data_IF_672158054897
#
_entry.id   IF_672158054897
#
_cell.length_a   1.000
_cell.length_b   1.000
_cell.length_c   1.000
_cell.angle_alpha   90.00
_cell.angle_beta   90.00
_cell.angle_gamma   90.00
#
_symmetry.space_group_name_H-M   'P 1'
#
loop_
_entity.id
_entity.type
_entity.pdbx_description
1 polymer ?
#
# COMPACT_ATOMS: atom_id res chain seq x y z
N UNK A 1 8.69 -2.59 8.97
CA UNK A 1 7.81 -3.39 8.46
C UNK A 1 9.53 -4.09 7.68
N UNK A 2 9.59 -5.80 8.18
CA UNK A 2 10.98 -6.29 8.12
C UNK A 2 10.83 -6.89 6.74
N UNK A 3 9.77 -7.55 5.82
CA UNK A 3 9.73 -7.77 4.35
C UNK A 3 10.42 -6.40 3.46
N UNK A 4 9.47 -5.13 4.03
CA UNK A 4 10.00 -3.93 3.04
C UNK A 4 11.61 -3.58 3.30
N UNK A 5 11.95 -3.80 4.27
CA UNK A 5 13.05 -3.62 5.00
C UNK A 5 14.47 -4.43 4.39
N UNK A 6 13.87 -5.60 4.04
CA UNK A 6 14.80 -6.36 3.02
C UNK A 6 14.78 -6.42 1.88
N UNK A 7 13.57 -6.31 1.24
CA UNK A 7 13.97 -5.49 -0.04
C UNK A 7 14.44 -4.52 -0.58
N UNK A 8 14.10 -3.65 0.53
CA UNK A 8 14.56 -1.99 -0.27
C UNK A 8 15.63 -1.51 1.09
N UNK A 9 15.73 -1.92 1.79
CA UNK A 9 16.57 -1.40 3.14
C UNK A 9 15.93 0.06 3.62
N UNK A 10 16.64 0.84 3.91
CA UNK A 10 16.05 2.35 4.44
C UNK A 10 15.44 3.22 3.92
N UNK A 11 15.47 2.92 2.29
CA UNK A 11 14.77 3.53 1.41
C UNK A 11 13.00 3.49 1.02
N UNK A 12 12.74 2.82 1.61
CA UNK A 12 11.32 1.85 2.11
C UNK A 12 10.99 3.50 3.24
N UNK A 13 11.07 4.48 3.90
CA UNK A 13 11.11 5.36 4.88
C UNK A 13 11.09 6.67 4.05
N UNK A 14 11.37 7.01 2.78
CA UNK A 14 11.18 7.92 1.91
C UNK A 14 9.74 8.04 0.91
N UNK A 15 9.65 9.01 0.48
CA UNK A 15 8.17 8.77 -0.47
C UNK A 15 8.52 8.71 -1.71
N UNK A 16 9.54 7.43 -1.83
CA UNK A 16 10.11 6.73 -3.43
C UNK A 16 9.08 5.42 -3.51
N UNK A 17 9.60 4.73 -4.94
CA UNK A 17 8.76 3.12 -5.33
C UNK A 17 8.89 2.33 -3.73
N UNK A 18 9.96 2.45 -3.16
CA UNK A 18 10.14 1.52 -2.04
C UNK A 18 8.49 1.82 -0.83
N UNK A 19 8.28 2.85 -0.70
CA UNK A 19 7.58 3.33 0.19
C UNK A 19 5.98 2.99 -0.15
N UNK A 20 5.59 3.14 -1.70
CA UNK A 20 4.64 2.56 -2.63
C UNK A 20 4.41 1.30 -2.33
N UNK A 21 5.55 0.42 -2.42
CA UNK A 21 5.29 -1.23 -2.00
C UNK A 21 5.32 -0.96 -0.68
N UNK A 22 5.71 -0.37 0.39
CA UNK A 22 5.36 -0.88 1.70
C UNK A 22 3.84 -0.50 1.73
N UNK A 23 3.46 0.68 1.47
CA UNK A 23 1.75 0.97 1.96
C UNK A 23 1.12 -0.14 1.35
N UNK A 24 1.37 -0.50 -0.01
CA UNK A 24 0.23 -1.70 -0.52
C UNK A 24 0.68 -2.97 -0.06
N UNK A 25 1.50 -3.51 0.32
CA UNK A 25 1.70 -4.58 0.68
C UNK A 25 1.58 -4.73 2.57
N UNK A 26 1.51 -3.69 2.88
CA UNK A 26 1.09 -3.71 4.65
C UNK A 26 -0.61 -3.74 4.71
N UNK A 27 -1.36 -3.00 3.83
CA UNK A 27 -2.63 -3.21 3.72
C UNK A 27 -3.30 -4.68 3.48
N UNK A 28 -2.57 -5.09 2.15
CA UNK A 28 -2.74 -6.73 2.26
C UNK A 28 -2.53 -7.73 3.49
N UNK A 29 -1.52 -7.11 3.82
CA UNK A 29 -1.28 -8.39 4.97
C UNK A 29 -2.11 -8.00 6.26
N UNK A 30 -2.87 -7.33 6.06
CA UNK A 30 -3.91 -6.58 7.49
C UNK A 30 -5.14 -7.79 6.91
N UNK A 31 -5.26 -7.39 5.70
CA UNK A 31 -6.45 -7.74 4.64
C UNK A 31 -6.08 -9.64 5.41
N UNK A 32 -5.43 -9.71 4.79
CA UNK A 32 -5.09 -11.56 4.89
C UNK A 32 -4.80 -11.93 6.31
N UNK A 33 -4.45 -11.61 7.57
CA UNK A 33 -4.23 -11.27 8.37
C UNK A 33 -5.66 -11.20 9.27
N UNK A 34 -6.46 -10.46 8.93
CA UNK A 34 -7.97 -10.74 9.31
C UNK A 34 -8.65 -12.09 8.73
N UNK A 35 -8.33 -12.35 7.72
CA UNK A 35 -9.20 -13.60 6.88
C UNK A 35 -8.82 -14.70 7.38
N UNK A 36 -7.56 -14.82 8.47
CA UNK A 36 -7.31 -15.96 8.98
C UNK A 36 -8.35 -16.04 10.35
N UNK A 37 -8.63 -14.92 10.82
CA UNK A 37 -9.66 -15.27 11.68
C UNK A 37 -11.12 -15.54 11.61
N UNK A 38 -11.60 -14.34 10.43
CA UNK A 38 -13.06 -14.55 10.11
C UNK A 38 -12.59 -14.37 8.34
N UNK A 39 -13.49 -15.29 7.66
CA UNK A 39 -13.21 -15.26 6.53
C UNK A 39 -14.64 -14.91 5.54
N UNK A 40 -14.41 -13.15 6.13
CA UNK A 40 -15.52 -12.46 5.53
C UNK A 40 -14.18 -11.11 4.72
N UNK A 41 -14.13 -11.24 3.40
CA UNK A 41 -13.85 -10.54 2.72
C UNK A 41 -13.60 -9.26 2.60
N UNK A 42 -15.13 -8.71 2.54
CA UNK A 42 -15.68 -6.76 2.76
C UNK A 42 -15.13 -6.72 4.27
N UNK A 43 -15.61 -7.60 5.23
CA UNK A 43 -14.85 -6.98 6.33
C UNK A 43 -13.56 -6.71 6.51
N UNK A 44 -13.02 -7.72 6.18
CA UNK A 44 -11.31 -7.24 5.96
C UNK A 44 -11.30 -6.25 5.51
N UNK A 45 -11.39 -6.01 4.14
CA UNK A 45 -10.92 -4.78 3.53
C UNK A 45 -11.10 -3.84 3.86
N UNK A 46 -12.53 -3.51 4.76
CA UNK A 46 -12.82 -2.38 5.15
C UNK A 46 -12.40 -1.84 6.31
N UNK A 47 -12.03 -2.84 7.01
CA UNK A 47 -11.41 -2.97 8.61
C UNK A 47 -9.87 -2.42 8.20
N UNK A 48 -9.00 -2.95 7.20
CA UNK A 48 -7.74 -2.78 6.83
C UNK A 48 -7.57 -1.19 6.51
N UNK A 49 -8.81 -0.85 5.67
CA UNK A 49 -9.03 1.04 5.28
C UNK A 49 -9.22 1.55 6.36
N UNK A 50 -10.21 1.15 7.55
CA UNK A 50 -10.42 2.16 8.47
C UNK A 50 -8.85 1.93 9.13
N UNK A 51 -8.35 1.04 9.82
CA UNK A 51 -7.36 0.68 10.30
C UNK A 51 -6.15 2.04 9.65
N UNK A 52 -5.77 1.34 8.39
CA UNK A 52 -4.60 2.95 7.61
C UNK A 52 -4.70 3.88 7.55
N UNK A 53 -6.16 4.18 7.49
CA UNK A 53 -6.41 5.87 7.50
C UNK A 53 -6.58 6.18 8.89
N UNK A 54 -6.88 5.79 10.07
CA UNK A 54 -6.20 6.21 10.96
C UNK A 54 -5.07 6.30 11.26
N UNK A 55 -4.45 5.36 11.12
CA UNK A 55 -2.73 5.53 11.32
C UNK A 55 -1.73 6.80 10.73
N UNK A 56 -3.08 6.85 9.86
CA UNK A 56 -2.21 8.37 9.03
C UNK A 56 -3.00 9.48 9.84
N UNK A 57 -4.16 9.59 9.88
CA UNK A 57 -4.29 10.66 11.11
C UNK A 57 -3.91 10.53 12.33
N UNK A 58 -3.21 9.75 12.78
CA UNK A 58 -2.79 9.60 14.21
C UNK A 58 -1.29 10.33 14.03
N UNK A 59 -0.10 10.14 13.24
CA UNK A 59 0.89 10.49 12.81
C UNK A 59 1.22 11.08 11.23
N UNK A 60 0.18 12.80 11.54
CA UNK A 60 0.18 13.36 10.16
C UNK A 60 1.63 13.38 9.30
N UNK A 61 1.55 12.96 7.86
CA UNK A 61 2.40 13.32 7.14
C UNK A 61 1.88 14.74 6.65
N UNK A 62 3.02 15.51 5.49
CA UNK A 62 2.30 16.74 5.00
C UNK A 62 1.57 16.71 3.80
N UNK A 63 0.94 17.42 3.38
CA UNK A 63 -0.45 17.30 2.63
C UNK A 63 0.15 16.18 1.43
N UNK A 64 0.97 16.01 0.62
CA UNK A 64 1.04 15.51 -0.51
C UNK A 64 1.41 13.90 -0.42
N UNK A 65 2.34 13.73 0.98
CA UNK A 65 3.01 12.62 1.74
C UNK A 65 1.63 11.94 2.08
N UNK A 66 1.16 12.10 2.53
CA UNK A 66 -0.73 11.93 3.23
C UNK A 66 -1.44 11.67 1.92
N UNK A 67 -1.18 12.32 0.97
CA UNK A 67 -2.24 12.02 -0.08
C UNK A 67 -1.43 10.37 -0.95
N UNK A 68 -0.34 10.53 -1.11
CA UNK A 68 0.11 9.27 -1.76
C UNK A 68 -0.03 7.95 -0.81
N UNK A 69 0.21 8.61 0.42
CA UNK A 69 -0.02 6.86 1.21
C UNK A 69 -1.35 6.74 1.50
N UNK A 70 -2.26 7.41 1.56
CA UNK A 70 -3.84 7.47 1.55
C UNK A 70 -4.15 6.15 -0.19
N UNK A 71 -3.48 7.33 -1.03
CA UNK A 71 -4.23 6.54 -2.36
C UNK A 71 -2.96 4.76 -2.44
N UNK A 72 -1.89 4.94 -2.08
CA UNK A 72 -1.17 4.20 -1.79
C UNK A 72 -1.82 2.38 -1.36
N UNK A 73 -2.21 2.81 0.04
CA UNK A 73 -3.47 1.87 0.83
C UNK A 73 -4.58 1.36 -0.27
N UNK A 74 -5.20 2.47 -0.33
CA UNK A 74 -6.79 2.48 -1.47
C UNK A 74 -5.81 1.28 -2.63
N UNK A 75 -5.39 1.63 -3.83
CA UNK A 75 -4.59 0.55 -4.50
C UNK A 75 -4.00 -0.94 -3.64
N UNK A 76 -3.62 -0.81 -2.94
CA UNK A 76 -3.53 -2.30 -2.22
C UNK A 76 -4.22 -3.09 -1.74
N UNK A 77 -5.64 -2.54 -1.71
CA UNK A 77 -7.11 -3.02 -1.40
C UNK A 77 -7.35 -3.64 -2.37
N UNK A 78 -7.44 -3.23 -3.31
CA UNK A 78 -7.29 -3.58 -5.13
C UNK A 78 -6.80 -4.74 -5.86
N UNK A 79 -5.27 -4.44 -5.17
CA UNK A 79 -4.81 -5.08 -5.24
C UNK A 79 -4.79 -6.51 -4.74
N UNK A 80 -5.17 -6.75 -3.57
CA UNK A 80 -5.43 -7.97 -3.27
C UNK A 80 -5.74 -8.93 -3.73
N UNK A 81 -6.76 -8.61 -4.80
CA UNK A 81 -7.60 -9.85 -5.57
C UNK A 81 -6.51 -10.32 -6.22
N UNK A 82 -5.63 -10.04 -6.54
CA UNK A 82 -4.39 -10.46 -7.58
C UNK A 82 -3.97 -11.57 -6.55
N UNK A 83 -4.02 -11.39 -5.38
CA UNK A 83 -2.67 -11.84 -5.09
C UNK A 83 -3.55 -13.06 -3.25
N UNK A 84 -4.77 -13.01 -3.75
CA UNK A 84 -5.40 -13.25 -2.36
C UNK A 84 -5.17 -14.71 -2.21
N UNK A 85 -5.20 -15.63 -3.48
CA UNK A 85 -4.48 -16.96 -3.13
C UNK A 85 -2.94 -16.98 -3.63
N UNK A 86 -2.38 -16.32 -3.42
CA UNK A 86 -0.84 -16.56 -3.63
C UNK A 86 -0.21 -16.11 -2.19
N UNK A 87 1.03 -17.14 -2.18
CA UNK A 87 1.88 -17.49 -1.13
C UNK A 87 2.74 -15.42 -0.86
N UNK A 88 3.40 -15.75 0.03
CA UNK A 88 4.06 -14.12 0.48
C UNK A 88 5.13 -13.96 -0.87
N UNK A 89 5.89 -15.29 -1.30
CA UNK A 89 6.88 -14.56 -2.21
C UNK A 89 5.96 -14.17 -3.23
N UNK A 90 5.43 -14.80 -3.90
CA UNK A 90 4.82 -14.32 -5.23
C UNK A 90 3.90 -13.05 -4.66
N UNK A 91 3.17 -13.11 -3.68
CA UNK A 91 2.63 -10.96 -3.32
C UNK A 91 3.94 -10.67 -3.56
N UNK A 92 4.97 -10.14 -2.78
CA UNK A 92 6.35 -9.89 -2.65
C UNK A 92 6.34 -9.16 -4.58
N UNK A 93 6.71 -9.94 -4.85
CA UNK A 93 7.20 -10.28 -6.55
C UNK A 93 6.52 -9.50 -7.44
N UNK A 94 4.86 -9.96 -7.29
CA UNK A 94 3.76 -9.00 -7.56
C UNK A 94 4.20 -7.10 -7.56
N UNK A 95 4.30 -7.33 -6.12
CA UNK A 95 3.86 -5.92 -6.00
C UNK A 95 5.21 -5.06 -6.23
N UNK A 96 6.31 -5.97 -5.73
CA UNK A 96 7.40 -5.27 -6.57
C UNK A 96 7.96 -4.52 -7.69
N UNK A 97 7.20 -5.49 -8.80
CA UNK A 97 6.36 -4.89 -10.18
C UNK A 97 5.91 -3.91 -9.89
N UNK A 98 4.31 -4.12 -9.47
CA UNK A 98 3.62 -2.58 -9.81
C UNK A 98 4.29 -1.19 -8.80
N UNK A 99 5.45 -1.30 -7.76
CA UNK A 99 6.13 -0.68 -7.75
C UNK A 99 7.24 -0.22 -8.86
N UNK A 100 7.53 -0.42 -9.43
CA UNK A 100 8.65 -0.52 -10.27
C UNK A 100 7.58 0.46 -11.30
N UNK A 101 6.55 -0.32 -11.98
CA UNK A 101 5.47 0.70 -12.73
C UNK A 101 4.30 2.12 -12.32
N UNK A 102 4.70 2.13 -10.81
CA UNK A 102 4.59 3.10 -10.17
C UNK A 102 4.70 4.91 -11.00
N UNK A 103 4.15 5.72 -10.84
CA UNK A 103 3.93 6.74 -11.22
C UNK A 103 4.67 8.38 -9.93
N UNK A 104 4.89 8.66 -11.00
CA UNK A 104 5.85 9.77 -9.89
C UNK A 104 4.34 11.19 -9.59
N UNK A 105 4.35 11.42 -8.82
CA UNK A 105 3.51 12.94 -8.40
C UNK A 105 4.09 14.03 -8.12
N UNK A 106 3.84 15.24 -8.57
CA UNK A 106 4.07 16.54 -7.48
C UNK A 106 3.09 17.23 -6.96
N UNK A 107 1.25 16.79 -7.57
CA UNK A 107 0.88 17.62 -6.66
C UNK A 107 -0.41 16.41 -6.36
N UNK A 108 -0.87 17.22 -5.89
CA UNK A 108 -2.19 16.45 -4.79
C UNK A 108 -3.47 15.78 -5.94
N UNK A 109 -3.92 16.73 -6.72
CA UNK A 109 -4.66 16.84 -7.51
C UNK A 109 -4.48 15.80 -9.01
N UNK A 110 -3.23 15.38 -9.06
CA UNK A 110 -2.48 14.06 -9.59
C UNK A 110 -2.76 12.87 -9.13
N UNK A 111 -2.79 12.67 -7.76
CA UNK A 111 -3.53 11.31 -7.19
C UNK A 111 -4.72 11.20 -7.39
N UNK A 112 -5.66 12.06 -7.93
CA UNK A 112 -6.90 11.57 -7.79
C UNK A 112 -7.06 11.34 -9.60
N UNK A 113 -6.45 11.28 -10.09
CA UNK A 113 -6.44 11.02 -11.81
C UNK A 113 -5.80 9.75 -11.60
N UNK A 114 -4.68 9.16 -10.82
CA UNK A 114 -4.24 8.29 -10.89
C UNK A 114 -5.04 6.79 -10.25
N UNK A 115 -5.92 6.09 -10.41
CA UNK A 115 -6.85 5.17 -9.27
C UNK A 115 -6.60 4.02 -9.36
N UNK A 116 -5.94 3.31 -10.73
CA UNK A 116 -5.40 2.05 -10.42
C UNK A 116 -3.45 1.97 -10.39
N UNK A 117 -2.88 3.07 -10.00
CA UNK A 117 -1.14 2.78 -10.34
C UNK A 117 -1.03 3.47 -8.65
N UNK A 118 -0.16 2.63 -8.03
CA UNK A 118 0.83 3.05 -7.21
C UNK A 118 1.10 4.74 -7.80
N UNK A 119 1.53 5.15 -6.61
CA UNK A 119 2.43 6.72 -6.46
C UNK A 119 3.80 7.25 -6.07
N UNK A 120 4.56 7.66 -5.86
CA UNK A 120 5.40 7.96 -5.75
C UNK A 120 6.07 9.61 -5.55
N UNK A 121 6.71 10.42 -4.70
CA UNK A 121 7.23 11.91 -4.99
C UNK A 121 8.69 12.00 -5.22
N UNK A 122 9.42 10.87 -4.84
CA UNK A 122 11.13 10.92 -5.27
C UNK A 122 11.31 10.21 -5.72
#
# INVERSE_FOLDING_TARGET
MNIAQKEYGSRHHLSNKANAFRHALWVILIIKSCLKWRNNEEQAKTWAKKFTDWHEDFSPNEALERAMDLHNNKVGIALFENVKAENEIKTISFLKQKASESMQIETVEEVEKLENKLVYIQ
#
